data_IF_439787664593
#
_entry.id   IF_439787664593
#
_cell.length_a   1.000
_cell.length_b   1.000
_cell.length_c   1.000
_cell.angle_alpha   90.00
_cell.angle_beta   90.00
_cell.angle_gamma   90.00
#
_symmetry.space_group_name_H-M   'P 1'
#
loop_
_entity.id
_entity.type
_entity.pdbx_description
1 polymer ?
#
# COMPACT_ATOMS: atom_id res chain seq x y z
N UNK A 1 14.96 -19.46 -34.96
CA UNK A 1 14.27 -19.94 -34.53
C UNK A 1 13.70 -20.10 -32.80
N UNK A 2 14.53 -20.65 -32.78
CA UNK A 2 15.02 -21.06 -30.92
C UNK A 2 15.05 -19.76 -30.04
N UNK A 3 15.82 -18.95 -30.34
CA UNK A 3 16.58 -17.73 -30.02
C UNK A 3 15.51 -16.72 -29.31
N UNK A 4 14.69 -16.86 -30.75
CA UNK A 4 13.43 -15.77 -30.82
C UNK A 4 12.45 -15.65 -30.03
N UNK A 5 12.18 -17.24 -29.71
CA UNK A 5 10.91 -17.26 -28.71
C UNK A 5 11.46 -17.22 -27.14
N UNK A 6 12.81 -17.48 -27.01
CA UNK A 6 13.24 -17.10 -25.29
C UNK A 6 13.71 -15.64 -25.63
N UNK A 7 13.89 -14.63 -26.43
CA UNK A 7 13.73 -13.35 -26.49
C UNK A 7 12.03 -12.72 -25.90
N UNK A 8 11.23 -13.41 -27.02
CA UNK A 8 10.03 -13.22 -27.01
C UNK A 8 9.03 -13.57 -25.08
N UNK A 9 9.69 -14.64 -24.80
CA UNK A 9 9.64 -15.09 -23.13
C UNK A 9 9.98 -14.30 -22.03
N UNK A 10 11.39 -13.14 -22.08
CA UNK A 10 11.82 -12.93 -21.78
C UNK A 10 11.03 -11.43 -21.22
N UNK A 11 10.54 -10.82 -22.52
CA UNK A 11 9.95 -9.73 -23.24
C UNK A 11 8.45 -9.35 -22.20
N UNK A 12 7.83 -10.78 -22.78
CA UNK A 12 6.47 -10.80 -21.75
C UNK A 12 6.94 -10.57 -20.15
N UNK A 13 7.43 -11.37 -19.90
CA UNK A 13 7.95 -11.85 -18.49
C UNK A 13 8.13 -9.95 -17.99
N UNK A 14 8.78 -9.30 -18.44
CA UNK A 14 9.36 -7.62 -18.19
C UNK A 14 8.38 -6.94 -18.25
N UNK A 15 7.48 -7.00 -19.84
CA UNK A 15 6.29 -6.45 -19.51
C UNK A 15 5.20 -6.77 -18.07
N UNK A 16 4.91 -7.86 -17.94
CA UNK A 16 4.05 -8.17 -17.31
C UNK A 16 4.42 -7.72 -15.89
N UNK A 17 6.16 -7.23 -15.40
CA UNK A 17 6.30 -7.14 -13.85
C UNK A 17 6.26 -5.26 -14.40
N UNK A 18 6.61 -4.61 -15.32
CA UNK A 18 6.41 -3.21 -15.28
C UNK A 18 4.52 -2.73 -15.46
N UNK A 19 3.97 -3.84 -15.62
CA UNK A 19 2.12 -3.70 -16.10
C UNK A 19 1.70 -3.56 -14.40
N UNK A 20 2.12 -4.56 -13.69
CA UNK A 20 1.67 -4.74 -12.12
C UNK A 20 2.21 -3.63 -11.85
N UNK A 21 3.33 -3.15 -11.60
CA UNK A 21 4.16 -2.18 -10.96
C UNK A 21 3.31 -0.92 -10.96
N UNK A 22 3.30 -0.64 -12.50
CA UNK A 22 2.45 0.55 -12.99
C UNK A 22 1.14 0.58 -12.58
N UNK A 23 0.19 -0.45 -12.60
CA UNK A 23 -1.32 -0.82 -11.52
C UNK A 23 -0.93 0.03 -10.10
N UNK A 24 -0.19 -0.90 -9.60
CA UNK A 24 0.36 -0.63 -8.10
C UNK A 24 0.81 0.88 -7.82
N UNK A 25 1.60 1.33 -8.36
CA UNK A 25 1.28 2.88 -8.37
C UNK A 25 0.39 4.18 -8.78
N UNK A 26 -0.24 3.76 -9.41
CA UNK A 26 -1.41 4.05 -9.93
C UNK A 26 -2.62 4.32 -8.29
N UNK A 27 -2.63 2.90 -8.05
CA UNK A 27 -3.07 2.81 -6.34
C UNK A 27 -2.61 4.12 -5.65
N UNK A 28 -1.28 4.04 -5.37
CA UNK A 28 -0.64 4.78 -4.73
C UNK A 28 -1.06 6.22 -4.33
N UNK A 29 -0.54 6.29 -6.07
CA UNK A 29 -0.86 7.82 -6.49
C UNK A 29 -2.38 8.30 -5.63
N UNK A 30 -3.44 7.89 -6.36
CA UNK A 30 -5.10 7.62 -5.80
C UNK A 30 -4.96 8.21 -4.22
N UNK A 31 -4.26 7.23 -3.75
CA UNK A 31 -4.53 6.57 -2.29
C UNK A 31 -4.20 8.28 -1.54
N UNK A 32 -2.95 8.61 -1.97
CA UNK A 32 -1.91 10.05 -1.67
C UNK A 32 -3.07 10.94 -2.01
N UNK A 33 -3.27 11.21 -3.35
CA UNK A 33 -4.31 12.41 -3.48
C UNK A 33 -5.23 12.50 -2.58
N UNK A 34 -6.05 11.19 -2.14
CA UNK A 34 -7.76 11.33 -1.29
C UNK A 34 -7.27 11.68 0.05
N UNK A 35 -6.00 11.16 0.46
CA UNK A 35 -4.97 11.53 2.16
C UNK A 35 -5.04 12.97 2.23
N UNK A 36 -4.38 13.58 1.39
CA UNK A 36 -3.78 14.94 1.02
C UNK A 36 -5.48 15.78 0.87
N UNK A 37 -6.97 15.67 0.09
CA UNK A 37 -7.81 16.34 -0.15
C UNK A 37 -8.60 16.07 1.53
N UNK A 38 -8.15 14.53 1.78
CA UNK A 38 -9.57 14.32 3.45
C UNK A 38 -8.43 15.35 4.46
N UNK A 39 -6.82 15.32 4.90
CA UNK A 39 -6.31 16.63 5.84
C UNK A 39 -6.25 17.67 5.30
N UNK A 40 -6.34 17.91 3.89
CA UNK A 40 -7.04 19.58 4.02
C UNK A 40 -8.50 20.11 4.20
N UNK A 41 -9.73 18.73 3.91
CA UNK A 41 -10.69 19.34 4.00
C UNK A 41 -11.29 18.36 5.88
N UNK A 42 -10.58 18.23 6.42
CA UNK A 42 -11.27 17.82 7.50
C UNK A 42 -11.55 18.80 8.18
N UNK A 43 -11.29 19.92 8.37
CA UNK A 43 -11.33 20.91 9.17
C UNK A 43 -12.81 21.60 8.55
N UNK A 44 -12.68 21.82 7.44
CA UNK A 44 -14.29 22.32 6.76
C UNK A 44 -15.55 21.13 7.29
N UNK A 45 -14.96 19.66 7.18
CA UNK A 45 -16.25 18.77 6.94
C UNK A 45 -16.09 18.50 8.53
N UNK A 46 -15.51 18.77 9.83
CA UNK A 46 -15.68 18.75 10.94
C UNK A 46 -16.52 20.15 11.39
N UNK A 47 -16.20 21.21 11.07
CA UNK A 47 -17.22 22.34 11.11
C UNK A 47 -18.93 22.08 10.73
N UNK A 48 -18.76 21.80 9.24
CA UNK A 48 -20.00 21.94 8.60
C UNK A 48 -20.72 20.60 9.35
N UNK A 49 -20.33 19.68 10.33
CA UNK A 49 -21.08 18.43 11.40
C UNK A 49 -21.72 19.30 12.60
N UNK A 50 -20.88 20.42 12.45
CA UNK A 50 -21.36 21.33 14.25
C UNK A 50 -21.97 22.22 13.57
N UNK A 51 -21.85 22.71 12.74
CA UNK A 51 -23.20 23.68 11.89
C UNK A 51 -24.63 22.81 11.65
N UNK A 52 -24.35 21.86 11.34
CA UNK A 52 -25.53 21.11 10.98
C UNK A 52 -25.90 20.92 12.59
N UNK A 53 -25.75 21.21 13.64
CA UNK A 53 -26.74 21.16 14.90
C UNK A 53 -25.55 19.54 15.36
N UNK A 54 -24.66 19.17 15.52
CA UNK A 54 -23.90 18.22 15.96
C UNK A 54 -23.10 18.69 17.38
N UNK A 55 -23.54 18.54 18.55
CA UNK A 55 -23.15 19.19 19.45
C UNK A 55 -22.02 17.73 20.33
N UNK A 56 -22.48 17.01 20.11
CA UNK A 56 -21.46 15.80 20.88
C UNK A 56 -20.08 15.59 20.67
N UNK A 57 -19.70 15.64 21.51
CA UNK A 57 -18.14 16.43 21.68
C UNK A 57 -17.62 14.66 21.50
N UNK A 58 -18.21 14.03 22.07
CA UNK A 58 -17.67 12.89 22.10
C UNK A 58 -17.87 12.24 20.39
N UNK A 59 -18.79 12.08 19.45
CA UNK A 59 -18.57 11.72 18.20
C UNK A 59 -18.06 12.18 17.10
N UNK A 60 -18.18 13.66 17.72
CA UNK A 60 -17.10 14.64 16.48
C UNK A 60 -15.57 14.83 17.11
N UNK A 61 -15.15 13.94 18.05
CA UNK A 61 -13.67 13.58 18.40
C UNK A 61 -13.43 11.98 17.79
N UNK A 62 -14.30 11.48 18.10
CA UNK A 62 -14.54 9.67 17.51
C UNK A 62 -13.91 10.04 15.77
N UNK A 63 -14.92 10.45 15.45
CA UNK A 63 -15.12 11.19 13.77
C UNK A 63 -13.66 11.61 13.37
N UNK A 64 -12.91 12.17 13.57
CA UNK A 64 -11.80 13.05 13.45
C UNK A 64 -10.65 12.01 13.85
N UNK A 65 -10.99 11.31 14.62
CA UNK A 65 -10.05 10.22 14.77
C UNK A 65 -9.66 9.49 13.85
N UNK A 66 -11.08 8.67 13.67
CA UNK A 66 -11.08 7.74 12.62
C UNK A 66 -10.59 8.22 11.49
N UNK A 67 -10.98 9.66 10.60
CA UNK A 67 -10.29 10.06 9.55
C UNK A 67 -9.02 9.81 9.31
N UNK A 68 -8.19 10.09 10.39
CA UNK A 68 -6.74 9.93 10.80
C UNK A 68 -6.35 8.80 10.84
N UNK A 69 -7.21 7.56 11.42
CA UNK A 69 -6.68 6.29 11.73
C UNK A 69 -7.06 5.61 10.61
N UNK A 70 -8.02 5.50 10.34
CA UNK A 70 -8.70 4.46 8.84
C UNK A 70 -7.54 4.56 7.58
N UNK A 71 -7.28 6.05 7.41
CA UNK A 71 -6.22 6.27 6.28
C UNK A 71 -4.64 5.65 6.48
N UNK A 72 -4.07 5.21 7.91
CA UNK A 72 -3.01 4.83 8.46
C UNK A 72 -2.92 3.84 8.46
N UNK A 73 -3.89 3.06 8.74
CA UNK A 73 -3.84 1.16 8.61
C UNK A 73 -3.90 0.88 7.14
N UNK A 74 -4.83 1.71 6.64
CA UNK A 74 -5.00 1.66 4.88
C UNK A 74 -3.70 1.90 4.59
N UNK A 75 -2.62 2.95 4.79
CA UNK A 75 -1.14 3.11 4.44
C UNK A 75 -0.04 1.84 4.81
N UNK A 76 -0.61 1.22 5.82
CA UNK A 76 0.48 -0.01 6.14
C UNK A 76 0.42 -0.96 5.36
N UNK A 77 -1.00 -1.26 5.13
CA UNK A 77 -1.66 -2.83 4.05
C UNK A 77 -1.04 -2.63 2.79
N UNK A 78 -1.21 -1.08 2.27
CA UNK A 78 -0.48 -0.69 1.24
C UNK A 78 1.19 -0.48 0.51
N UNK A 79 1.66 -0.61 1.82
CA UNK A 79 3.24 -0.57 2.11
C UNK A 79 3.21 -1.80 2.39
N UNK A 80 2.79 -2.97 3.34
CA UNK A 80 3.17 -4.38 2.97
C UNK A 80 2.60 -5.01 1.66
N UNK A 81 1.67 -4.56 1.13
CA UNK A 81 1.59 -5.20 -0.55
C UNK A 81 2.50 -4.49 -1.81
N UNK A 82 3.04 -3.07 -1.04
CA UNK A 82 4.17 -3.11 -1.83
C UNK A 82 5.55 -3.27 -1.67
N UNK A 83 5.76 -3.84 -1.42
CA UNK A 83 7.12 -4.98 -0.16
C UNK A 83 7.10 -6.51 -0.92
N UNK A 84 5.78 -6.79 -1.01
CA UNK A 84 5.61 -8.04 -1.97
C UNK A 84 5.68 -7.62 -3.42
N UNK A 85 4.89 -7.01 -4.04
CA UNK A 85 4.59 -6.91 -5.49
C UNK A 85 6.13 -6.35 -5.99
N UNK A 86 6.84 -5.24 -5.25
CA UNK A 86 8.32 -4.93 -5.88
C UNK A 86 9.27 -6.28 -5.57
N UNK A 87 8.62 -7.70 -5.17
CA UNK A 87 9.99 -8.21 -4.72
C UNK A 87 11.06 -8.05 -3.76
N UNK A 88 10.90 -7.09 -3.18
CA UNK A 88 11.66 -6.41 -2.83
C UNK A 88 11.87 -7.28 -1.09
N UNK A 89 12.24 -8.28 -1.42
CA UNK A 89 13.20 -9.01 -0.84
C UNK A 89 14.29 -7.90 -0.28
N UNK A 90 13.96 -7.20 1.02
CA UNK A 90 14.96 -6.61 1.85
C UNK A 90 16.41 -7.89 2.35
N UNK A 91 17.53 -7.78 1.77
CA UNK A 91 18.71 -9.00 2.21
C UNK A 91 18.47 -9.71 3.48
N UNK A 92 17.62 -9.04 4.19
CA UNK A 92 17.38 -9.63 5.87
C UNK A 92 16.38 -10.65 5.42
N UNK A 93 15.33 -10.61 4.89
CA UNK A 93 14.86 -11.78 4.67
C UNK A 93 15.22 -12.85 4.17
N UNK A 94 15.95 -12.54 3.08
CA UNK A 94 16.59 -13.50 2.22
C UNK A 94 17.72 -14.12 2.97
N UNK A 95 17.98 -13.46 4.19
CA UNK A 95 19.22 -14.29 5.10
C UNK A 95 18.24 -14.68 6.00
N UNK A 96 17.06 -14.77 6.52
CA UNK A 96 16.30 -14.91 7.45
C UNK A 96 15.84 -16.08 6.90
N UNK A 97 14.91 -16.37 5.43
CA UNK A 97 14.71 -17.20 5.24
C UNK A 97 15.77 -18.65 4.51
N UNK A 98 16.66 -18.33 4.07
CA UNK A 98 18.29 -19.02 4.23
C UNK A 98 18.31 -19.64 5.25
N UNK A 99 18.26 -19.27 6.91
CA UNK A 99 18.66 -19.79 7.89
C UNK A 99 17.55 -20.19 8.34
N UNK A 100 16.10 -19.67 7.95
CA UNK A 100 15.25 -21.19 8.37
C UNK A 100 15.06 -22.83 7.82
N UNK A 101 15.15 -22.20 6.20
CA UNK A 101 15.69 -23.42 5.03
C UNK A 101 16.67 -24.55 5.93
N UNK A 102 17.61 -24.23 6.05
CA UNK A 102 19.22 -24.67 6.62
C UNK A 102 18.75 -25.57 7.88
N UNK A 103 17.89 -25.05 8.72
CA UNK A 103 17.48 -25.63 10.26
C UNK A 103 16.47 -26.78 9.32
N UNK A 104 15.62 -27.07 8.34
CA UNK A 104 15.16 -27.85 7.87
C UNK A 104 15.59 -29.15 6.86
N UNK A 105 16.87 -28.48 6.31
CA UNK A 105 17.94 -29.34 6.00
C UNK A 105 18.97 -29.95 7.18
N UNK A 106 18.79 -29.68 7.84
CA UNK A 106 20.18 -30.22 9.13
C UNK A 106 19.48 -30.74 10.24
N UNK A 107 18.01 -31.10 9.95
CA UNK A 107 17.26 -32.15 10.59
C UNK A 107 16.98 -33.47 9.70
#
# INVERSE_FOLDING_TARGET
MAMDRDNLDIYIRAKKRVDTLKNFYAHIAVYLVMNVLLFVFKGRIVSFFVDKGVEDQGFLNWMEWNMVFIPIVWGVVLLVAGIYILKLKPGFIEKWEEKQLRKYTEE
#
